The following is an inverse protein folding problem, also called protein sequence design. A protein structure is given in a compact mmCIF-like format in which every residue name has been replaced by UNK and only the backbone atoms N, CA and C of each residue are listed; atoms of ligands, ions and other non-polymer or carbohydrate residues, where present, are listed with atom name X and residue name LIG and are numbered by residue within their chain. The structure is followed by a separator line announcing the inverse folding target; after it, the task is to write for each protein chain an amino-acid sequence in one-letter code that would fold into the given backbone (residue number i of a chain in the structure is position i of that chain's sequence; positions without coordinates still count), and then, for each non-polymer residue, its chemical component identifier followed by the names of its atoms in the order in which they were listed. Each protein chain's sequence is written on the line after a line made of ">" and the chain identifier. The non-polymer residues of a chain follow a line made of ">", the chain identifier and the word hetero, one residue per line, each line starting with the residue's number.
data_IF_179873284763
#
_entry.id   IF_179873284763
#
_cell.length_a   1.000
_cell.length_b   1.000
_cell.length_c   1.000
_cell.angle_alpha   90.00
_cell.angle_beta   90.00
_cell.angle_gamma   90.00
#
_symmetry.space_group_name_H-M   'P 1'
#
loop_
_entity.id
_entity.type
_entity.pdbx_description
1 polymer ?
#
# COMPACT_ATOMS: atom_id res chain seq x y z
N UNK A 1 8.69 -0.44 8.26
CA UNK A 1 7.99 -1.88 8.36
C UNK A 1 6.40 -1.15 8.79
N UNK A 2 6.35 0.27 8.66
CA UNK A 2 5.32 1.10 9.42
C UNK A 2 3.82 0.56 7.85
N UNK A 3 3.94 0.64 6.95
CA UNK A 3 3.00 0.45 6.11
C UNK A 3 2.56 -1.65 5.78
N UNK A 4 2.89 -2.01 6.05
CA UNK A 4 2.40 -3.62 6.67
C UNK A 4 1.67 -3.76 7.54
N UNK A 5 2.32 -2.69 9.02
CA UNK A 5 1.54 -2.93 10.39
C UNK A 5 0.40 -1.63 10.01
N UNK A 6 0.15 -0.87 8.80
CA UNK A 6 -0.93 0.10 8.33
C UNK A 6 -2.27 -0.81 7.83
N UNK A 7 -1.99 -1.84 7.33
CA UNK A 7 -2.81 -2.69 6.42
C UNK A 7 -2.98 -3.70 7.64
N UNK A 8 -1.93 -4.24 8.00
CA UNK A 8 -2.47 -5.70 8.93
C UNK A 8 -3.47 -5.12 10.20
N UNK A 9 -3.05 -3.97 10.47
CA UNK A 9 -4.13 -3.78 11.86
C UNK A 9 -5.67 -3.48 11.53
N UNK A 10 -6.06 -3.69 9.94
CA UNK A 10 -7.16 -2.96 9.95
C UNK A 10 -7.62 -4.70 9.34
N UNK A 11 -7.37 -5.70 9.86
CA UNK A 11 -7.21 -6.93 9.21
C UNK A 11 -7.40 -7.29 8.00
N UNK A 12 -7.01 -6.47 7.33
CA UNK A 12 -7.41 -7.47 5.46
C UNK A 12 -6.61 -8.19 5.32
N UNK A 13 -6.92 -9.14 4.63
CA UNK A 13 -5.89 -10.21 3.95
C UNK A 13 -5.41 -9.85 3.01
N UNK A 14 -3.48 -10.24 3.11
CA UNK A 14 -2.12 -9.33 2.62
C UNK A 14 -1.76 -10.63 1.89
N UNK A 15 -1.96 -10.67 0.40
CA UNK A 15 -1.39 -12.45 -0.40
C UNK A 15 0.27 -11.64 -0.70
N UNK A 16 0.36 -10.56 -0.73
CA UNK A 16 2.27 -10.36 -1.10
C UNK A 16 2.22 -8.94 -1.08
N UNK A 17 3.71 -8.75 -0.67
CA UNK A 17 4.80 -7.72 -0.19
C UNK A 17 5.65 -7.83 -1.12
N UNK A 18 5.59 -6.77 -2.14
CA UNK A 18 6.88 -6.16 -2.96
C UNK A 18 7.36 -4.93 -2.67
N UNK A 19 8.88 -4.62 -1.56
CA UNK A 19 9.65 -3.33 -1.47
C UNK A 19 10.74 -3.72 -2.50
N UNK A 20 10.79 -2.17 -3.47
CA UNK A 20 12.11 -2.19 -4.20
C UNK A 20 12.59 -0.96 -4.11
N UNK A 21 13.93 -1.02 -3.23
CA UNK A 21 14.22 0.49 -2.78
C UNK A 21 15.29 0.89 -4.59
N UNK A 22 14.79 2.47 -4.95
CA UNK A 22 15.36 2.82 -5.71
C UNK A 22 16.52 3.80 -5.86
N UNK A 23 17.45 4.25 -6.97
CA UNK A 23 18.88 5.01 -6.72
C UNK A 23 18.64 6.26 -6.39
N UNK A 24 17.37 6.85 -6.43
CA UNK A 24 16.68 7.79 -5.35
C UNK A 24 17.01 8.17 -4.24
N UNK A 25 16.86 6.60 -3.22
CA UNK A 25 16.68 6.78 -2.19
C UNK A 25 15.27 6.81 -1.27
N UNK A 26 14.45 6.44 -2.33
CA UNK A 26 13.25 6.15 -2.06
C UNK A 26 12.79 4.71 -2.38
N UNK A 27 11.85 4.44 -1.72
CA UNK A 27 11.41 2.80 -1.80
C UNK A 27 9.86 2.61 -2.58
N UNK A 28 9.16 1.76 -3.46
CA UNK A 28 8.59 1.58 -4.12
C UNK A 28 7.94 0.54 -3.45
N UNK A 29 6.91 0.63 -2.83
CA UNK A 29 6.32 -0.66 -2.78
C UNK A 29 4.53 -1.20 -3.20
N UNK A 30 4.40 -2.39 -3.53
CA UNK A 30 3.50 -2.97 -3.95
C UNK A 30 2.88 -3.80 -3.03
N UNK A 31 1.59 -3.91 -3.35
CA UNK A 31 0.78 -4.74 -2.28
C UNK A 31 -0.60 -5.47 -2.73
N UNK A 32 -0.69 -6.41 -2.63
CA UNK A 32 -1.07 -7.04 -3.29
C UNK A 32 -2.15 -7.56 -1.95
N UNK A 33 -3.61 -6.85 -1.89
CA UNK A 33 -4.55 -7.31 -0.80
C UNK A 33 -6.07 -7.18 -1.21
N UNK A 34 -6.71 -8.10 -0.48
CA UNK A 34 -8.16 -8.20 -1.07
C UNK A 34 -9.08 -7.27 -0.29
N UNK A 35 -10.14 -6.77 -1.18
CA UNK A 35 -10.95 -5.45 -0.74
C UNK A 35 -12.18 -5.89 -1.37
N UNK A 36 -13.04 -5.51 -0.14
CA UNK A 36 -14.59 -5.93 -0.19
C UNK A 36 -15.15 -4.86 -0.69
N UNK A 37 -15.11 -3.82 -0.63
CA UNK A 37 -15.52 -2.57 -1.03
C UNK A 37 -14.74 -0.98 -1.59
N UNK A 38 -15.74 -0.25 -2.47
CA UNK A 38 -15.01 0.91 -3.11
C UNK A 38 -14.51 1.68 -1.53
N UNK A 39 -15.11 2.06 -0.41
CA UNK A 39 -14.97 2.59 0.52
C UNK A 39 -14.07 1.78 1.31
N UNK A 40 -14.00 0.69 1.49
CA UNK A 40 -12.25 -0.27 2.09
C UNK A 40 -11.97 0.59 1.59
N UNK A 41 -11.57 0.40 0.11
CA UNK A 41 -10.48 0.73 -0.78
C UNK A 41 -9.85 2.12 -0.76
N UNK A 42 -10.72 2.95 -0.11
CA UNK A 42 -10.70 4.42 -0.01
C UNK A 42 -9.83 4.71 1.44
N UNK A 43 -10.37 4.12 2.26
CA UNK A 43 -9.77 4.38 3.86
C UNK A 43 -8.70 3.25 3.43
N UNK A 44 -8.28 2.72 3.00
CA UNK A 44 -6.16 1.98 2.76
C UNK A 44 -5.97 2.94 2.67
N UNK A 45 -6.27 3.34 1.43
CA UNK A 45 -5.67 4.61 0.49
C UNK A 45 -5.54 6.15 1.62
N UNK A 46 -6.35 6.07 2.10
CA UNK A 46 -5.98 7.22 2.93
C UNK A 46 -5.45 7.20 4.36
N UNK A 47 -4.99 5.75 4.56
CA UNK A 47 -4.98 5.55 5.62
C UNK A 47 -2.77 5.60 5.49
N UNK A 48 -2.69 4.59 4.31
CA UNK A 48 -1.51 4.89 4.00
C UNK A 48 -0.99 6.12 3.61
N UNK A 49 -0.99 7.34 2.93
CA UNK A 49 -1.19 8.38 2.58
C UNK A 49 -1.02 9.67 3.87
N UNK A 50 -1.19 8.53 4.98
CA UNK A 50 -0.81 9.79 6.26
C UNK A 50 -0.01 9.40 6.59
N UNK A 51 0.50 8.02 6.24
CA UNK A 51 2.07 7.79 7.00
C UNK A 51 3.31 8.41 7.00
N UNK A 52 4.07 9.12 7.93
CA UNK A 52 5.37 10.18 7.86
C UNK A 52 5.93 9.16 6.91
N UNK A 53 6.52 10.06 5.57
CA UNK A 53 7.72 9.59 4.33
C UNK A 53 6.69 9.06 3.46
N UNK A 54 5.59 8.71 3.66
CA UNK A 54 5.00 8.59 2.00
C UNK A 54 4.80 9.16 1.25
N UNK A 55 4.55 9.89 -0.20
CA UNK A 55 4.94 10.63 -0.70
C UNK A 55 3.52 10.65 -2.06
N UNK A 56 3.51 9.63 -2.14
CA UNK A 56 1.85 8.72 -2.85
C UNK A 56 2.02 7.44 -3.04
N UNK A 57 0.49 7.37 -2.58
CA UNK A 57 -0.18 6.48 -2.82
C UNK A 57 -1.47 6.18 -4.05
N UNK A 58 -1.15 5.10 -4.77
CA UNK A 58 -2.11 4.83 -6.00
C UNK A 58 -2.45 3.16 -6.01
N UNK A 59 -3.20 3.22 -6.91
CA UNK A 59 -4.02 1.69 -7.01
C UNK A 59 -3.63 1.20 -8.21
N UNK A 60 -2.63 0.24 -8.23
CA UNK A 60 -1.84 -0.61 -9.29
C UNK A 60 -2.99 -0.77 -10.21
N UNK A 61 -2.74 -0.01 -11.45
CA UNK A 61 -3.79 -0.43 -12.56
C UNK A 61 -3.10 -1.71 -13.26
N UNK A 62 -3.78 -2.16 -13.96
CA UNK A 62 -3.71 -3.67 -15.05
C UNK A 62 -2.27 -3.75 -15.84
N UNK A 63 -1.50 -2.84 -15.94
CA UNK A 63 -0.33 -2.61 -17.01
C UNK A 63 0.76 -2.04 -15.76
N UNK A 64 0.68 -2.52 -14.35
CA UNK A 64 1.83 -1.54 -13.71
C UNK A 64 2.49 -2.08 -12.63
N UNK A 65 3.72 -3.54 -12.80
CA UNK A 65 4.78 -3.65 -12.06
C UNK A 65 5.57 -4.12 -13.57
#
# INVERSE_FOLDING_TARGET
>A
MDVVNAVSNMKIPMHSVNAKKQKDGYTNIALSIEVQNLEQLTNIINRLFRLPGIIEVARAGLGGI
#
